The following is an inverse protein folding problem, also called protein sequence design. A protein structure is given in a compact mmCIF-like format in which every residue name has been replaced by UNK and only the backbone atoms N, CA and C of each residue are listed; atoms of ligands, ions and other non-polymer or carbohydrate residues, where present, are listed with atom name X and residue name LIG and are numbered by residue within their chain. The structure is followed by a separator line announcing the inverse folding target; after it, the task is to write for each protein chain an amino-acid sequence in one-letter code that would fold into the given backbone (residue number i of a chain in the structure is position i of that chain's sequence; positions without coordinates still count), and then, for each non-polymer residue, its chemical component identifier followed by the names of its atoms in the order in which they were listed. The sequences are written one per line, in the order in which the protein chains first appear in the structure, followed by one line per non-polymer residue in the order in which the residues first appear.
data_IF_285511635810
#
_entry.id   IF_285511635810
#
_cell.length_a   1.000
_cell.length_b   1.000
_cell.length_c   1.000
_cell.angle_alpha   90.00
_cell.angle_beta   90.00
_cell.angle_gamma   90.00
#
_symmetry.space_group_name_H-M   'P 1'
#
loop_
_entity.id
_entity.type
_entity.pdbx_description
1 polymer ?
#
# COMPACT_ATOMS: atom_id res chain seq x y z
N UNK A 1 14.18 14.09 -20.02
CA UNK A 1 13.02 14.31 -19.18
C UNK A 1 11.86 13.20 -19.31
N UNK A 2 11.22 12.63 -20.69
CA UNK A 2 10.40 11.19 -20.91
C UNK A 2 11.11 10.13 -20.51
N UNK A 3 12.11 9.74 -20.56
CA UNK A 3 12.64 8.47 -20.20
C UNK A 3 11.98 8.21 -18.17
N UNK A 4 12.05 9.39 -17.53
CA UNK A 4 11.83 9.00 -15.97
C UNK A 4 10.56 8.94 -15.70
N UNK A 5 9.86 9.47 -16.28
CA UNK A 5 7.94 9.64 -15.98
C UNK A 5 7.83 8.36 -16.60
N UNK A 6 8.67 7.15 -17.54
CA UNK A 6 8.03 6.19 -18.36
C UNK A 6 8.26 5.10 -16.58
N UNK A 7 9.43 5.17 -16.21
CA UNK A 7 9.76 4.57 -15.24
C UNK A 7 9.08 4.95 -13.76
N UNK A 8 9.04 5.87 -13.99
CA UNK A 8 7.60 6.40 -12.55
C UNK A 8 6.30 5.94 -12.80
N UNK A 9 5.67 6.20 -14.17
CA UNK A 9 4.63 5.18 -14.42
C UNK A 9 4.23 3.45 -13.86
N UNK A 10 5.15 3.43 -14.36
CA UNK A 10 5.61 1.62 -14.34
C UNK A 10 5.66 1.38 -13.08
N UNK A 11 6.63 1.84 -12.27
CA UNK A 11 6.22 1.64 -10.59
C UNK A 11 5.16 2.46 -10.07
N UNK A 12 4.38 3.35 -10.43
CA UNK A 12 3.01 3.10 -10.01
C UNK A 12 2.29 2.35 -10.22
N UNK A 13 2.06 1.71 -11.27
CA UNK A 13 1.46 0.62 -11.94
C UNK A 13 1.54 -0.83 -11.13
N UNK A 14 3.14 -1.15 -10.98
CA UNK A 14 2.84 -2.25 -10.08
C UNK A 14 3.24 -1.80 -9.20
N UNK A 15 2.92 -0.98 -8.18
CA UNK A 15 2.68 -0.67 -6.64
C UNK A 15 1.04 -0.71 -6.55
N UNK A 16 0.20 -0.62 -7.87
CA UNK A 16 -1.81 -0.61 -7.61
C UNK A 16 -1.59 -2.18 -7.66
N UNK A 17 -0.75 -3.19 -8.62
CA UNK A 17 -0.88 -4.04 -8.80
C UNK A 17 -0.69 -4.85 -7.81
N UNK A 18 0.10 -4.54 -7.43
CA UNK A 18 0.46 -5.02 -5.62
C UNK A 18 -0.63 -5.11 -5.10
N UNK A 19 -1.39 -3.98 -5.25
CA UNK A 19 -2.33 -3.61 -4.01
C UNK A 19 -3.72 -4.78 -4.39
N UNK A 20 -3.89 -4.81 -5.96
CA UNK A 20 -5.26 -5.61 -6.23
C UNK A 20 -4.89 -7.00 -5.86
N UNK A 21 -3.66 -7.49 -5.74
CA UNK A 21 -3.41 -9.00 -5.61
C UNK A 21 -3.09 -9.04 -4.13
N UNK A 22 -2.94 -8.21 -3.28
CA UNK A 22 -2.84 -8.41 -2.21
C UNK A 22 -4.30 -8.44 -1.56
N UNK A 23 -5.32 -7.46 -1.73
CA UNK A 23 -6.76 -7.61 -1.45
C UNK A 23 -7.07 -8.88 -2.15
N UNK A 24 -6.62 -9.54 -2.64
CA UNK A 24 -7.43 -10.86 -2.98
C UNK A 24 -6.92 -11.91 -2.11
N UNK A 25 -5.59 -11.61 -2.08
CA UNK A 25 -4.95 -12.72 -1.26
C UNK A 25 -5.68 -12.48 0.38
N UNK A 26 -5.38 -11.34 0.58
CA UNK A 26 -6.09 -10.93 2.48
C UNK A 26 -7.46 -11.48 2.55
N UNK A 27 -8.30 -11.00 1.15
CA UNK A 27 -9.54 -11.38 1.87
C UNK A 27 -9.76 -12.90 1.06
N UNK A 28 -9.45 -13.63 0.13
CA UNK A 28 -9.03 -15.03 0.13
C UNK A 28 -8.57 -15.80 0.86
N UNK A 29 -7.78 -15.58 2.15
CA UNK A 29 -7.39 -15.76 3.28
C UNK A 29 -8.11 -16.25 4.18
N UNK A 30 -8.76 -14.76 4.81
CA UNK A 30 -9.86 -14.51 5.41
C UNK A 30 -11.28 -15.39 5.47
N UNK A 31 -11.20 -15.36 4.42
CA UNK A 31 -12.30 -16.25 3.74
C UNK A 31 -12.13 -17.63 3.83
N UNK A 32 -11.22 -18.17 3.65
CA UNK A 32 -10.50 -19.76 3.22
C UNK A 32 -10.27 -20.24 4.96
N UNK A 33 -9.94 -19.13 5.74
CA UNK A 33 -9.90 -19.30 7.36
C UNK A 33 -11.43 -19.62 8.35
N UNK A 34 -12.38 -18.78 7.40
CA UNK A 34 -13.76 -18.97 8.42
C UNK A 34 -14.13 -19.89 7.44
N UNK A 35 -14.64 -19.96 6.39
CA UNK A 35 -15.12 -21.91 5.82
C UNK A 35 -14.86 -22.47 5.86
N UNK A 36 -12.90 -23.05 5.89
CA UNK A 36 -12.55 -24.18 5.92
C UNK A 36 -12.08 -24.99 7.31
N UNK A 37 -11.93 -23.85 8.19
CA UNK A 37 -11.15 -24.16 9.71
C UNK A 37 -12.05 -23.54 10.53
N UNK A 38 -13.59 -22.81 10.75
CA UNK A 38 -14.24 -22.49 11.70
C UNK A 38 -13.62 -21.62 12.39
N UNK A 39 -12.20 -20.58 12.05
CA UNK A 39 -11.67 -19.67 12.90
C UNK A 39 -12.97 -18.47 13.30
N UNK A 40 -12.63 -17.75 14.20
CA UNK A 40 -13.59 -17.17 14.89
C UNK A 40 -13.24 -15.60 13.91
N UNK A 41 -14.28 -14.69 13.39
CA UNK A 41 -13.93 -13.83 12.29
C UNK A 41 -12.62 -13.12 12.36
N UNK A 42 -12.45 -12.53 14.04
CA UNK A 42 -11.47 -11.04 14.26
C UNK A 42 -9.93 -12.11 14.53
N UNK A 43 -10.05 -13.56 14.36
CA UNK A 43 -8.30 -14.35 14.20
C UNK A 43 -8.36 -14.24 12.90
N UNK A 44 -9.40 -14.71 12.03
CA UNK A 44 -8.75 -14.93 10.43
C UNK A 44 -8.69 -13.50 10.21
N UNK A 45 -9.41 -12.61 10.18
CA UNK A 45 -9.13 -10.98 10.22
C UNK A 45 -7.53 -10.40 10.65
N UNK A 46 -7.23 -10.86 11.91
CA UNK A 46 -6.14 -10.75 12.28
C UNK A 46 -4.88 -11.30 11.64
N UNK A 47 -4.63 -12.48 11.38
CA UNK A 47 -3.91 -13.42 10.49
C UNK A 47 -3.96 -13.32 8.74
N UNK A 48 -5.10 -12.74 8.16
CA UNK A 48 -5.43 -12.21 6.88
C UNK A 48 -4.59 -10.86 6.23
N UNK A 49 -4.74 -9.93 7.44
CA UNK A 49 -4.56 -8.88 7.62
C UNK A 49 -2.49 -8.71 7.70
N UNK A 50 -2.01 -9.60 9.11
CA UNK A 50 -0.76 -9.69 9.10
C UNK A 50 0.20 -10.46 7.76
N UNK A 51 -0.61 -11.24 7.26
CA UNK A 51 -0.28 -11.76 5.97
C UNK A 51 -0.04 -11.49 4.62
N UNK A 52 -1.24 -10.18 4.37
CA UNK A 52 -1.52 -9.33 3.75
C UNK A 52 -0.06 -8.50 3.48
N UNK A 53 0.02 -7.57 4.96
CA UNK A 53 0.93 -6.17 5.30
C UNK A 53 2.34 -6.74 4.35
N UNK A 54 2.91 -8.27 5.36
CA UNK A 54 3.60 -8.81 5.31
C UNK A 54 3.93 -9.07 3.39
N UNK A 55 3.19 -9.94 2.75
CA UNK A 55 3.25 -9.99 1.42
C UNK A 55 3.14 -8.61 0.76
N UNK A 56 2.37 -7.67 0.85
CA UNK A 56 2.54 -6.17 0.16
C UNK A 56 4.28 -5.49 0.53
N UNK A 57 4.83 -5.28 1.16
CA UNK A 57 5.92 -4.92 1.69
C UNK A 57 7.02 -5.96 0.93
N UNK A 58 6.88 -7.46 1.27
CA UNK A 58 7.90 -8.28 0.17
C UNK A 58 7.96 -8.15 -1.13
N UNK A 59 6.41 -7.59 -1.94
CA UNK A 59 6.27 -7.81 -3.55
C UNK A 59 6.89 -6.12 -3.68
N UNK A 60 6.57 -5.36 -3.09
CA UNK A 60 6.73 -3.72 -3.21
C UNK A 60 8.13 -3.71 -3.14
N UNK A 61 8.58 -3.64 -1.96
CA UNK A 61 10.44 -3.74 -2.24
C UNK A 61 11.35 -4.59 -3.15
N UNK A 62 11.11 -6.02 -3.64
CA UNK A 62 11.29 -6.41 -4.44
C UNK A 62 11.08 -6.53 -5.86
N UNK A 63 9.71 -6.13 -6.45
CA UNK A 63 9.20 -5.85 -7.68
C UNK A 63 9.54 -4.39 -8.03
N UNK A 64 8.03 -3.56 -7.21
CA UNK A 64 8.11 -2.92 -7.56
C UNK A 64 9.31 -1.65 -7.18
N UNK A 65 10.29 -1.45 -6.15
CA UNK A 65 10.98 -1.11 -5.76
C UNK A 65 12.83 -1.27 -6.10
N UNK A 66 12.41 -2.34 -6.32
CA UNK A 66 13.67 -3.33 -6.89
C UNK A 66 14.91 -3.59 -5.78
N UNK A 67 14.55 -3.55 -4.34
CA UNK A 67 15.38 -3.44 -3.21
C UNK A 67 15.80 -5.36 -3.17
N UNK A 68 16.98 -5.43 -3.43
CA UNK A 68 17.67 -6.76 -2.96
C UNK A 68 17.09 -7.42 -2.03
N UNK A 69 17.37 -6.48 -0.44
CA UNK A 69 17.48 -7.30 0.76
C UNK A 69 16.08 -6.69 1.61
N UNK A 70 15.20 -7.48 2.57
CA UNK A 70 14.20 -7.19 3.41
C UNK A 70 14.89 -6.14 4.76
N UNK A 71 14.59 -5.21 4.94
CA UNK A 71 14.95 -4.97 6.34
C UNK A 71 13.53 -4.45 7.34
N UNK A 72 14.18 -4.91 8.67
CA UNK A 72 13.26 -4.62 9.75
C UNK A 72 12.75 -3.00 9.74
N UNK A 73 13.82 -2.18 9.68
CA UNK A 73 13.16 -0.56 9.76
C UNK A 73 12.22 -0.28 8.68
N UNK A 74 12.53 -0.89 7.52
CA UNK A 74 12.07 -0.45 6.11
C UNK A 74 10.30 -1.06 6.37
N UNK A 75 10.27 -2.12 6.75
CA UNK A 75 9.12 -2.58 7.33
C UNK A 75 8.10 -1.86 8.33
N UNK A 76 8.41 -1.35 9.30
CA UNK A 76 7.99 -0.37 10.23
C UNK A 76 7.77 0.94 9.37
N UNK A 77 8.94 1.39 8.43
CA UNK A 77 8.67 2.95 7.49
C UNK A 77 7.57 2.39 6.82
N UNK A 78 7.59 1.30 6.43
CA UNK A 78 5.90 1.19 5.39
C UNK A 78 4.84 0.92 5.72
N UNK A 79 4.64 0.18 6.96
CA UNK A 79 3.53 0.44 7.95
C UNK A 79 3.09 1.84 8.16
N UNK A 80 4.03 2.55 8.52
CA UNK A 80 3.61 3.78 9.07
C UNK A 80 3.29 4.94 7.67
N UNK A 81 3.97 4.27 6.62
CA UNK A 81 3.70 5.32 5.43
C UNK A 81 2.09 4.69 4.88
N UNK A 82 1.61 3.29 5.13
CA UNK A 82 0.62 3.17 5.17
C UNK A 82 -0.53 3.28 5.67
N UNK A 83 -0.22 3.97 6.88
CA UNK A 83 -1.13 4.61 8.00
C UNK A 83 -1.49 5.47 7.52
N UNK A 84 -0.42 6.58 7.45
CA UNK A 84 -0.26 7.83 6.94
C UNK A 84 -1.34 8.25 5.65
N UNK A 85 -1.20 7.23 4.82
CA UNK A 85 -1.90 7.25 3.55
C UNK A 85 -3.71 6.85 3.92
N UNK A 86 -3.65 6.21 4.77
CA UNK A 86 -5.15 5.76 5.15
C UNK A 86 -5.48 7.18 5.89
N UNK A 87 -4.87 7.37 6.91
CA UNK A 87 -5.39 9.19 7.66
C UNK A 87 -5.62 10.26 6.42
N UNK A 88 -4.90 10.00 5.32
CA UNK A 88 -4.88 11.03 4.08
C UNK A 88 -6.77 10.47 3.13
N UNK A 89 -6.30 9.38 2.80
CA UNK A 89 -7.88 8.95 2.77
C UNK A 89 -9.01 8.92 3.25
N UNK A 90 -9.20 9.35 5.03
CA UNK A 90 -10.39 9.36 5.53
C UNK A 90 -10.42 11.10 5.93
N UNK A 91 -9.41 11.73 5.36
CA UNK A 91 -9.81 13.17 5.22
C UNK A 91 -10.34 13.75 4.03
N UNK A 92 -9.91 13.03 3.12
CA UNK A 92 -10.02 12.93 1.92
C UNK A 92 -12.00 12.39 1.26
N UNK A 93 -12.37 11.13 2.32
CA UNK A 93 -13.55 11.19 2.27
C UNK A 93 -14.41 12.17 2.84
N UNK A 94 -14.12 12.74 4.26
CA UNK A 94 -14.60 13.20 5.33
C UNK A 94 -15.08 14.40 4.94
N UNK A 95 -13.99 15.05 3.78
CA UNK A 95 -14.43 16.44 2.90
C UNK A 95 -14.91 16.77 2.17
N UNK A 96 -14.93 15.36 1.07
CA UNK A 96 -16.57 14.92 0.24
C UNK A 96 -17.47 15.03 1.29
N UNK A 97 -17.77 13.57 1.94
CA UNK A 97 -19.10 13.49 2.98
C UNK A 97 -19.57 15.02 3.47
N UNK A 98 -18.79 15.52 3.52
CA UNK A 98 -19.21 16.65 4.92
C UNK A 98 -19.17 17.91 4.35
N UNK A 99 -17.94 18.32 3.43
CA UNK A 99 -18.24 19.79 3.04
C UNK A 99 -18.99 20.24 1.48
N UNK A 100 -18.50 18.90 0.85
CA UNK A 100 -18.79 18.55 -0.67
C UNK A 100 -20.35 18.11 -0.78
N UNK A 101 -20.91 17.65 0.57
CA UNK A 101 -22.06 16.52 0.28
C UNK A 101 -22.15 15.34 -1.21
N UNK A 102 -20.84 14.54 -1.43
CA UNK A 102 -20.92 14.18 -2.28
C UNK A 102 -21.41 12.89 -1.79
N UNK A 103 -22.13 12.05 -2.88
CA UNK A 103 -22.46 10.60 -2.76
C UNK A 103 -21.22 9.79 -2.20
N UNK A 104 -21.99 8.80 -1.35
CA UNK A 104 -20.68 7.94 -0.76
C UNK A 104 -19.94 7.26 -1.70
N UNK A 105 -20.36 6.74 -2.92
CA UNK A 105 -19.93 6.22 -3.68
C UNK A 105 -18.68 6.73 -4.20
N UNK A 106 -18.99 8.23 -4.52
CA UNK A 106 -17.84 9.57 -5.13
C UNK A 106 -16.85 9.67 -4.11
N UNK A 107 -17.48 9.96 -2.83
CA UNK A 107 -15.97 10.12 -2.05
C UNK A 107 -15.72 9.21 -1.58
N UNK A 108 -15.77 7.31 -1.74
CA UNK A 108 -15.06 6.30 -1.81
C UNK A 108 -13.93 5.97 -2.88
N UNK A 109 -14.23 6.66 -4.11
CA UNK A 109 -13.90 7.12 -5.28
C UNK A 109 -12.75 7.72 -5.72
N UNK A 110 -12.76 8.67 -4.58
CA UNK A 110 -11.88 10.02 -4.49
C UNK A 110 -10.79 9.87 -3.24
N UNK A 111 -11.11 8.45 -2.20
CA UNK A 111 -10.33 8.45 -1.11
C UNK A 111 -9.12 7.56 -1.68
N UNK A 112 -9.50 6.66 -2.74
CA UNK A 112 -9.17 5.46 -3.27
C UNK A 112 -7.59 5.95 -3.78
N UNK A 113 -7.78 6.76 -4.56
CA UNK A 113 -6.32 7.61 -5.16
C UNK A 113 -5.07 8.27 -4.21
N UNK A 114 -6.22 9.07 -3.28
CA UNK A 114 -5.39 9.70 -2.30
C UNK A 114 -4.69 9.00 -1.68
N UNK A 115 -5.19 7.51 -1.27
CA UNK A 115 -4.37 6.33 -0.63
C UNK A 115 -3.68 6.18 -1.46
N UNK A 116 -3.32 5.88 -2.63
CA UNK A 116 -2.76 5.39 -3.40
C UNK A 116 -1.64 5.78 -4.02
N UNK A 117 -1.78 7.15 -3.90
CA UNK A 117 -0.94 8.20 -4.10
C UNK A 117 0.23 8.36 -3.37
N UNK A 118 -0.56 8.69 -2.04
CA UNK A 118 0.02 9.18 -1.11
C UNK A 118 1.41 7.88 0.10
N UNK A 119 0.56 6.81 -0.74
CA UNK A 119 0.86 5.43 -0.25
C UNK A 119 2.67 5.59 -1.02
N UNK A 120 2.21 5.35 -2.17
CA UNK A 120 3.04 5.06 -2.76
C UNK A 120 4.60 6.27 -2.76
N UNK A 121 4.12 7.41 -2.72
CA UNK A 121 5.12 8.63 -2.75
C UNK A 121 5.99 8.98 -2.05
N UNK A 122 5.10 8.14 -0.81
CA UNK A 122 6.25 8.42 0.80
C UNK A 122 6.24 7.09 1.01
N UNK A 123 6.64 5.59 0.20
CA UNK A 123 7.07 4.74 0.29
C UNK A 123 8.27 4.35 -0.62
N UNK A 124 8.27 6.00 -1.52
CA UNK A 124 9.23 5.86 -2.43
C UNK A 124 9.90 6.76 -2.01
N UNK A 125 10.09 7.71 -1.34
CA UNK A 125 10.92 8.71 -0.57
C UNK A 125 11.49 8.59 0.62
N UNK A 126 10.54 7.61 1.18
CA UNK A 126 10.96 7.58 2.59
C UNK A 126 11.36 6.13 2.89
N UNK A 127 10.80 5.04 2.41
CA UNK A 127 10.82 4.28 2.56
C UNK A 127 12.17 3.00 1.75
N UNK A 128 11.90 3.60 0.74
CA UNK A 128 12.98 2.66 -0.32
C UNK A 128 13.50 3.54 -0.51
N UNK A 129 14.30 4.65 -0.18
CA UNK A 129 15.60 5.36 -0.94
C UNK A 129 16.51 4.68 -1.49
N UNK A 130 16.61 5.17 -3.15
CA UNK A 130 18.08 4.57 -3.06
C UNK A 130 18.96 5.16 -2.95
N UNK A 131 19.99 4.00 -2.97
CA UNK A 131 21.66 4.47 -2.57
C UNK A 131 21.90 5.70 -2.79
N UNK A 132 22.61 6.55 -1.85
CA UNK A 132 23.27 7.65 -2.09
C UNK A 132 24.47 7.66 -3.47
N UNK A 133 25.20 8.38 -4.02
CA UNK A 133 26.09 7.81 -5.20
C UNK A 133 27.37 7.85 -4.42
N UNK A 134 28.13 6.92 -4.93
CA UNK A 134 29.30 6.70 -4.43
C UNK A 134 30.18 7.92 -4.06
N UNK A 135 30.44 8.15 -2.81
CA UNK A 135 31.37 9.50 -2.96
C UNK A 135 32.65 9.07 -3.22
N UNK A 136 33.02 9.53 -4.69
CA UNK A 136 34.33 9.58 -5.17
C UNK A 136 35.44 9.97 -4.18
N UNK A 137 36.55 9.55 -3.55
CA UNK A 137 37.76 10.42 -3.41
C UNK A 137 38.75 11.35 -3.96
#
# INVERSE_FOLDING_TARGET
MWPQVGAELRRLVRFGLVGVANTVLTLGLVLALQAGQGWPPLWANAVGYAVGIANSYALNSRWTFGQRQLQAGQFLGFVTVNALAYLANLATVATALHLLAWPALWAQLAGAPAYTLSAYLLSRRWVFRPPPPPTSP
#
